data_IF_099942460784
#
_entry.id   IF_099942460784
#
_cell.length_a   1.000
_cell.length_b   1.000
_cell.length_c   1.000
_cell.angle_alpha   90.00
_cell.angle_beta   90.00
_cell.angle_gamma   90.00
#
_symmetry.space_group_name_H-M   'P 1'
#
loop_
_entity.id
_entity.type
_entity.pdbx_description
1 polymer ?
#
# COMPACT_ATOMS: atom_id res chain seq x y z
N UNK A 1 4.60 -21.54 4.94
CA UNK A 1 6.01 -21.19 4.29
C UNK A 1 5.65 -19.61 3.70
N UNK A 2 4.82 -18.71 3.74
CA UNK A 2 4.31 -17.81 3.43
C UNK A 2 4.80 -16.34 3.05
N UNK A 3 4.28 -15.49 2.51
CA UNK A 3 4.83 -14.11 1.91
C UNK A 3 5.37 -13.36 3.15
N UNK A 4 6.77 -12.46 2.27
CA UNK A 4 6.95 -11.25 3.19
C UNK A 4 7.85 -11.35 3.86
N UNK A 5 8.82 -10.59 3.22
CA UNK A 5 9.86 -10.25 4.50
C UNK A 5 11.05 -11.27 4.88
N UNK A 6 13.07 -10.09 4.43
CA UNK A 6 13.50 -11.03 4.93
C UNK A 6 13.27 -11.43 6.72
N UNK A 7 14.82 -12.25 6.95
CA UNK A 7 15.12 -12.43 8.29
C UNK A 7 15.31 -10.70 8.62
N UNK A 8 14.59 -10.01 9.61
CA UNK A 8 14.69 -8.82 9.87
C UNK A 8 15.83 -8.01 9.99
N UNK A 9 16.81 -9.36 10.78
CA UNK A 9 18.53 -9.44 10.57
C UNK A 9 18.99 -9.08 9.37
N UNK A 10 18.66 -10.09 8.10
CA UNK A 10 19.39 -10.11 7.19
C UNK A 10 18.93 -9.01 6.07
N UNK A 11 17.73 -8.42 5.92
CA UNK A 11 17.57 -6.99 4.98
C UNK A 11 18.23 -5.70 5.93
N UNK A 12 18.04 -5.60 7.48
CA UNK A 12 18.90 -4.87 8.22
C UNK A 12 20.54 -4.82 7.62
N UNK A 13 20.67 -5.94 7.47
CA UNK A 13 22.19 -6.26 7.34
C UNK A 13 22.39 -5.82 5.95
N UNK A 14 21.97 -6.08 5.21
CA UNK A 14 21.57 -5.74 3.75
C UNK A 14 21.21 -4.25 3.25
N UNK A 15 20.43 -3.35 4.11
CA UNK A 15 19.67 -2.16 3.74
C UNK A 15 19.65 -1.54 5.14
N UNK A 16 20.49 -0.96 5.90
CA UNK A 16 21.36 -0.75 7.26
C UNK A 16 20.43 1.05 6.85
N UNK A 17 20.12 1.44 5.73
CA UNK A 17 19.54 2.69 6.49
C UNK A 17 18.09 2.61 5.49
N UNK A 18 17.72 1.23 5.82
CA UNK A 18 16.20 0.92 5.44
C UNK A 18 15.46 1.90 6.83
N UNK A 19 14.56 2.42 6.03
CA UNK A 19 13.40 2.99 6.63
C UNK A 19 12.96 2.25 8.03
N UNK A 20 13.22 2.92 9.51
CA UNK A 20 12.14 1.91 10.30
C UNK A 20 11.00 1.95 10.35
N UNK A 21 10.40 2.75 9.30
CA UNK A 21 8.70 2.67 8.80
C UNK A 21 8.53 2.17 8.07
N UNK A 22 8.99 0.97 6.88
CA UNK A 22 8.34 1.13 5.57
C UNK A 22 6.97 0.55 5.52
N UNK A 23 6.32 0.92 4.59
CA UNK A 23 4.85 0.15 4.53
C UNK A 23 4.42 -1.47 4.87
N UNK A 24 5.55 -2.02 4.52
CA UNK A 24 5.22 -3.70 4.78
C UNK A 24 6.36 -4.42 6.41
N UNK A 25 6.47 -3.17 7.54
CA UNK A 25 7.55 -3.68 8.26
C UNK A 25 6.82 -4.60 9.39
N UNK A 26 5.53 -4.76 9.52
CA UNK A 26 5.09 -5.53 10.21
C UNK A 26 3.70 -6.49 9.14
N UNK A 27 3.84 -6.97 8.00
CA UNK A 27 3.31 -7.65 7.12
C UNK A 27 3.43 -9.40 7.68
N UNK A 28 4.13 -9.61 8.94
CA UNK A 28 4.20 -10.64 9.09
C UNK A 28 3.08 -11.05 10.32
N UNK A 29 2.58 -11.81 9.48
CA UNK A 29 1.75 -13.00 10.82
C UNK A 29 2.88 -13.95 11.84
N UNK A 30 3.36 -13.68 12.77
CA UNK A 30 3.83 -14.84 13.45
C UNK A 30 2.89 -15.24 13.97
N UNK A 31 3.18 -17.07 14.14
CA UNK A 31 2.65 -17.66 14.96
C UNK A 31 2.25 -17.68 15.69
N UNK A 32 0.81 -17.05 15.78
CA UNK A 32 0.46 -17.04 17.87
C UNK A 32 0.88 -17.95 18.29
N UNK A 33 1.43 -18.19 19.39
CA UNK A 33 1.35 -18.97 20.47
C UNK A 33 -0.59 -19.47 21.11
N UNK A 34 -1.18 -20.36 20.69
CA UNK A 34 -3.25 -20.53 20.62
C UNK A 34 -3.04 -20.55 22.59
N UNK A 35 -1.83 -20.65 23.24
CA UNK A 35 -2.22 -20.01 24.90
C UNK A 35 -2.14 -19.07 25.60
N UNK A 36 -1.80 -17.83 24.58
CA UNK A 36 -2.05 -16.20 24.82
C UNK A 36 -3.22 -15.95 24.28
N UNK A 37 -3.51 -16.60 23.20
CA UNK A 37 -5.33 -15.82 22.88
C UNK A 37 -6.71 -15.86 23.49
N UNK A 38 -6.52 -16.61 24.36
CA UNK A 38 -7.48 -16.83 25.70
C UNK A 38 -7.92 -15.55 26.74
N UNK A 39 -6.60 -14.87 26.23
CA UNK A 39 -6.72 -13.89 27.65
C UNK A 39 -7.12 -12.05 27.46
N UNK A 40 -6.93 -11.90 25.70
CA UNK A 40 -7.76 -11.06 25.28
C UNK A 40 -9.18 -10.52 24.63
N UNK A 41 -9.68 -11.85 24.74
CA UNK A 41 -11.22 -12.36 24.48
C UNK A 41 -11.75 -11.69 25.43
N UNK A 42 -11.43 -10.53 25.76
CA UNK A 42 -12.57 -9.14 27.08
C UNK A 42 -12.74 -7.80 25.99
N UNK A 43 -12.43 -7.76 25.28
CA UNK A 43 -12.70 -6.12 24.36
C UNK A 43 -13.46 -6.55 22.91
N UNK A 44 -15.06 -6.80 23.23
CA UNK A 44 -15.86 -6.17 22.46
C UNK A 44 -15.82 -6.42 21.17
N UNK A 45 -15.94 -7.37 20.38
CA UNK A 45 -17.56 -7.40 19.22
C UNK A 45 -17.82 -6.91 19.63
N UNK A 46 -18.07 -4.94 19.58
CA UNK A 46 -19.14 -3.96 19.68
C UNK A 46 -20.35 -4.32 18.14
N UNK A 47 -21.71 -5.37 18.21
CA UNK A 47 -22.37 -5.05 16.92
C UNK A 47 -22.77 -4.13 16.99
N UNK A 48 -22.03 -3.31 15.66
CA UNK A 48 -22.17 -1.72 15.34
C UNK A 48 -22.63 -1.32 13.75
N UNK A 49 -21.97 -2.32 13.05
CA UNK A 49 -22.16 -2.22 11.37
C UNK A 49 -23.46 -2.72 11.20
N UNK A 50 -24.60 -2.73 10.47
CA UNK A 50 -25.63 -3.42 10.17
C UNK A 50 -25.50 -3.23 8.73
N UNK A 51 -25.37 -2.32 7.81
CA UNK A 51 -25.43 -2.23 6.45
C UNK A 51 -24.25 -2.18 6.15
N UNK A 52 -22.83 -2.30 6.43
CA UNK A 52 -21.73 -1.96 5.33
C UNK A 52 -21.88 -1.41 3.95
N UNK A 53 -21.34 0.20 4.04
CA UNK A 53 -21.03 0.39 2.19
C UNK A 53 -19.65 0.91 2.31
N UNK A 54 -18.71 0.56 1.48
CA UNK A 54 -17.40 1.20 1.63
C UNK A 54 -17.38 3.07 0.88
N UNK A 55 -16.69 3.44 1.37
CA UNK A 55 -16.49 4.64 0.82
C UNK A 55 -15.74 4.66 -0.89
N UNK A 56 -16.15 5.23 -1.45
CA UNK A 56 -15.62 5.09 -3.04
C UNK A 56 -14.27 5.90 -3.03
N UNK A 57 -13.62 4.71 -3.82
CA UNK A 57 -11.99 5.17 -4.35
C UNK A 57 -12.21 6.00 -5.78
N UNK A 58 -13.23 6.33 -6.26
CA UNK A 58 -13.54 7.06 -7.30
C UNK A 58 -14.70 8.23 -7.44
N UNK A 59 -15.84 7.67 -7.38
CA UNK A 59 -16.74 8.36 -7.16
C UNK A 59 -16.76 9.79 -6.41
N UNK A 60 -17.55 10.66 -7.14
CA UNK A 60 -17.49 12.44 -6.18
C UNK A 60 -16.87 13.06 -5.48
N UNK A 61 -16.74 13.76 -5.45
CA UNK A 61 -15.83 14.62 -4.50
C UNK A 61 -14.90 14.26 -3.86
N UNK A 62 -13.91 14.76 -3.13
CA UNK A 62 -12.99 14.29 -2.02
C UNK A 62 -13.65 15.06 -0.59
N UNK A 63 -14.44 14.95 0.12
CA UNK A 63 -15.50 15.91 0.92
C UNK A 63 -14.08 15.78 2.20
N UNK A 64 -13.77 14.49 2.68
CA UNK A 64 -12.90 14.41 4.27
C UNK A 64 -12.36 13.07 4.07
N UNK A 65 -11.07 14.23 4.67
CA UNK A 65 -10.05 13.08 4.43
C UNK A 65 -9.18 13.00 6.00
N UNK A 66 -8.54 11.85 6.00
CA UNK A 66 -7.71 11.44 6.79
C UNK A 66 -6.59 11.29 6.64
N UNK A 67 -5.45 12.05 7.43
CA UNK A 67 -3.95 11.99 7.55
C UNK A 67 -3.07 11.77 8.63
N UNK A 68 -2.21 11.00 8.53
CA UNK A 68 -1.63 10.86 9.59
C UNK A 68 0.06 11.56 9.72
N UNK A 69 0.42 12.02 10.46
CA UNK A 69 1.89 13.05 10.52
C UNK A 69 2.51 12.40 11.48
N UNK A 70 3.45 11.30 11.76
CA UNK A 70 4.49 10.84 12.59
C UNK A 70 5.43 12.19 12.26
N UNK A 71 6.53 12.01 13.09
CA UNK A 71 7.56 13.21 14.45
C UNK A 71 8.21 12.67 12.71
N UNK A 72 8.83 11.28 12.39
CA UNK A 72 9.76 11.47 11.48
C UNK A 72 9.32 11.94 9.79
N UNK A 73 8.11 12.07 9.61
CA UNK A 73 8.04 12.39 8.52
C UNK A 73 7.57 13.93 8.64
N UNK A 74 7.45 14.97 9.69
CA UNK A 74 6.95 16.00 10.34
C UNK A 74 8.61 16.94 10.10
N UNK A 75 9.58 15.82 10.37
CA UNK A 75 11.18 16.40 10.42
C UNK A 75 11.74 16.62 9.18
N UNK A 76 11.19 15.69 7.91
CA UNK A 76 12.09 15.26 6.70
C UNK A 76 11.32 16.25 5.66
N UNK A 77 12.36 16.97 5.14
CA UNK A 77 12.18 17.98 4.19
C UNK A 77 11.13 17.48 2.66
N UNK A 78 11.88 16.24 2.19
CA UNK A 78 11.56 15.47 0.96
C UNK A 78 9.91 15.26 1.53
N UNK A 79 9.68 14.58 2.85
CA UNK A 79 8.56 14.06 3.34
C UNK A 79 6.88 15.33 3.22
N UNK A 80 7.61 16.47 3.85
CA UNK A 80 6.66 17.52 3.99
C UNK A 80 6.46 18.25 2.58
N UNK A 81 7.14 18.29 1.74
CA UNK A 81 6.97 18.83 0.27
C UNK A 81 5.40 17.48 -0.50
N UNK A 82 5.73 16.28 -0.57
CA UNK A 82 4.45 15.75 -0.93
C UNK A 82 3.60 16.12 0.01
N UNK A 83 3.57 16.15 1.22
CA UNK A 83 2.03 16.50 2.43
C UNK A 83 1.40 17.75 2.23
N UNK A 84 2.46 18.55 1.96
CA UNK A 84 1.63 19.99 2.01
C UNK A 84 1.45 19.94 0.20
N UNK A 85 1.81 19.67 -0.72
CA UNK A 85 1.22 19.39 -2.00
C UNK A 85 -0.21 18.98 -2.16
N UNK A 86 -0.24 17.81 -1.44
CA UNK A 86 -1.99 17.20 -1.30
C UNK A 86 -2.89 18.07 -0.38
N UNK A 87 -2.44 18.45 0.47
CA UNK A 87 -3.35 19.75 1.59
C UNK A 87 -3.67 20.63 0.33
N UNK A 88 -2.65 21.30 -0.42
CA UNK A 88 -2.99 22.21 -0.72
C UNK A 88 -3.78 22.47 -2.13
N UNK A 89 -3.62 21.20 -3.07
CA UNK A 89 -4.44 20.67 -3.70
C UNK A 89 -6.00 20.91 -3.61
N UNK A 90 -6.27 19.90 -2.36
CA UNK A 90 -7.38 20.18 -1.59
C UNK A 90 -8.26 21.23 -1.82
N UNK A 91 -9.45 21.25 -2.51
CA UNK A 91 -10.33 22.51 -2.56
C UNK A 91 -10.44 22.74 -0.86
N UNK A 92 -10.90 23.93 -0.17
CA UNK A 92 -11.41 25.39 0.64
C UNK A 92 -12.29 24.16 1.76
N UNK A 93 -12.80 23.68 1.22
CA UNK A 93 -13.92 22.93 1.49
C UNK A 93 -13.99 21.54 1.92
N UNK A 94 -12.86 21.16 2.16
CA UNK A 94 -12.05 19.56 2.29
C UNK A 94 -12.29 19.60 3.45
N UNK A 95 -12.59 18.86 4.33
CA UNK A 95 -12.57 18.92 6.18
C UNK A 95 -11.54 17.48 6.21
N UNK A 96 -10.20 17.54 7.27
CA UNK A 96 -9.25 17.22 7.26
C UNK A 96 -9.41 16.25 8.94
N UNK A 97 -9.05 14.81 9.17
CA UNK A 97 -8.77 14.55 10.26
C UNK A 97 -7.45 14.44 10.38
N UNK A 98 -6.78 15.06 11.19
CA UNK A 98 -5.42 15.07 11.26
C UNK A 98 -4.91 14.72 12.58
N UNK A 99 -4.21 13.00 12.03
CA UNK A 99 -3.46 12.48 13.55
C UNK A 99 -2.16 13.09 13.58
N UNK A 100 -1.64 13.57 14.86
CA UNK A 100 -0.30 13.80 14.64
C UNK A 100 0.27 13.64 16.23
N UNK A 101 1.45 13.89 16.28
CA UNK A 101 2.51 14.00 17.94
C UNK A 101 2.17 15.01 18.22
N UNK A 102 1.76 14.72 19.58
CA UNK A 102 1.57 16.22 20.88
C UNK A 102 2.72 17.24 20.83
N UNK A 103 4.08 17.19 20.47
CA UNK A 103 5.44 17.97 20.26
C UNK A 103 5.15 18.36 19.14
N UNK A 104 4.76 17.80 17.80
CA UNK A 104 4.49 18.57 16.22
C UNK A 104 3.53 19.00 16.03
N UNK A 105 2.43 19.44 16.90
CA UNK A 105 1.29 20.09 16.75
C UNK A 105 1.14 21.83 15.81
N UNK A 106 2.34 22.28 16.49
CA UNK A 106 2.22 24.03 16.17
C UNK A 106 2.83 23.51 14.94
N UNK A 107 3.82 23.13 13.77
CA UNK A 107 4.18 22.76 12.86
C UNK A 107 3.14 22.14 11.95
N UNK A 108 2.47 21.14 12.32
CA UNK A 108 1.46 20.58 11.38
C UNK A 108 0.19 21.23 10.85
N UNK A 109 -0.48 22.40 12.09
CA UNK A 109 -1.19 23.52 12.04
C UNK A 109 -0.93 24.40 10.71
N UNK A 110 0.67 24.99 10.63
CA UNK A 110 0.87 25.87 9.73
C UNK A 110 0.55 25.33 8.12
N UNK A 111 0.61 23.40 8.00
CA UNK A 111 0.06 23.20 6.61
C UNK A 111 -1.44 23.16 5.97
N UNK A 112 -2.23 23.32 7.25
CA UNK A 112 -3.38 23.95 7.25
C UNK A 112 -4.03 25.36 6.84
N UNK A 113 -3.25 26.72 6.71
CA UNK A 113 -3.21 27.95 6.62
C UNK A 113 -4.41 27.84 6.03
N UNK A 114 -4.25 27.52 4.93
CA UNK A 114 -5.64 27.60 3.26
C UNK A 114 -6.93 26.67 3.52
N UNK A 115 -6.97 26.30 4.91
CA UNK A 115 -8.06 25.77 4.64
C UNK A 115 -8.78 26.72 6.29
N UNK A 116 -10.12 26.38 6.19
CA UNK A 116 -11.12 26.92 7.30
C UNK A 116 -10.64 26.01 8.42
N UNK A 117 -10.38 26.96 9.74
CA UNK A 117 -10.21 26.48 10.79
C UNK A 117 -11.01 25.20 11.22
N UNK A 118 -12.74 25.74 11.37
CA UNK A 118 -13.21 24.51 11.23
C UNK A 118 -13.98 23.43 10.43
N UNK A 119 -12.86 23.13 9.32
CA UNK A 119 -12.67 22.04 8.80
C UNK A 119 -11.59 21.16 9.40
N UNK A 120 -10.82 21.67 9.90
CA UNK A 120 -9.48 20.47 10.14
C UNK A 120 -9.99 20.49 12.05
N UNK A 121 -10.35 18.83 11.97
CA UNK A 121 -10.18 18.49 13.15
C UNK A 121 -9.00 17.80 13.59
N UNK A 122 -8.22 17.90 14.66
CA UNK A 122 -6.63 17.68 15.08
C UNK A 122 -6.98 16.62 16.22
N UNK A 123 -6.43 15.47 15.92
CA UNK A 123 -6.15 14.25 16.92
C UNK A 123 -4.79 13.62 17.23
N UNK A 124 -4.61 14.42 18.28
CA UNK A 124 -3.27 13.97 19.11
C UNK A 124 -2.96 12.66 19.43
N UNK A 125 -1.67 12.23 18.93
CA UNK A 125 -1.10 10.93 19.88
C UNK A 125 0.36 11.35 20.58
N UNK A 126 0.07 10.85 21.40
CA UNK A 126 1.70 10.62 22.81
C UNK A 126 2.94 10.41 22.01
N UNK A 127 3.99 11.37 22.61
CA UNK A 127 5.06 11.13 21.27
C UNK A 127 5.74 10.40 21.44
N UNK A 128 5.43 9.40 22.88
CA UNK A 128 5.97 7.80 23.00
C UNK A 128 5.09 6.93 22.62
N UNK A 129 4.31 7.16 21.55
CA UNK A 129 3.32 6.46 20.47
C UNK A 129 3.71 6.09 19.26
N UNK A 130 4.68 5.28 18.88
CA UNK A 130 5.51 5.87 17.40
C UNK A 130 3.66 4.98 16.35
N UNK A 131 3.87 5.42 15.13
CA UNK A 131 2.46 5.12 14.36
C UNK A 131 3.43 5.73 13.03
N UNK A 132 2.96 5.30 11.78
CA UNK A 132 2.88 5.77 9.89
C UNK A 132 2.24 6.71 9.61
N UNK A 133 2.97 7.22 8.35
CA UNK A 133 1.85 7.83 7.52
C UNK A 133 1.27 7.36 6.98
N UNK A 134 0.63 6.24 6.91
CA UNK A 134 0.39 5.33 6.25
C UNK A 134 -1.14 5.01 6.40
N UNK A 135 -2.02 5.98 6.54
CA UNK A 135 -3.03 6.51 6.79
C UNK A 135 -4.36 5.43 6.21
N UNK A 136 -3.95 5.08 5.00
CA UNK A 136 -4.85 4.17 4.23
C UNK A 136 -4.79 2.81 4.75
N UNK A 137 -4.13 2.57 5.41
CA UNK A 137 -3.74 0.89 5.38
C UNK A 137 -3.84 0.20 6.67
N UNK A 138 -4.68 0.34 7.88
CA UNK A 138 -4.91 -0.05 9.05
C UNK A 138 -6.21 -0.13 9.11
N UNK A 139 -6.86 0.19 8.66
CA UNK A 139 -8.85 0.05 8.28
C UNK A 139 -9.48 0.45 6.64
N UNK A 140 -10.56 0.20 6.96
CA UNK A 140 -11.77 0.46 6.31
C UNK A 140 -12.17 1.45 6.22
N UNK A 141 -12.76 2.17 5.25
CA UNK A 141 -13.53 3.61 6.14
C UNK A 141 -14.91 3.09 4.95
N UNK A 142 -16.05 3.14 6.18
CA UNK A 142 -17.42 2.85 5.65
C UNK A 142 -18.36 3.46 5.92
N UNK A 143 -19.62 3.57 5.59
CA UNK A 143 -20.57 4.09 6.05
C UNK A 143 -21.84 2.93 6.47
N UNK A 144 -22.56 3.05 7.72
CA UNK A 144 -23.50 2.39 8.42
C UNK A 144 -25.03 2.69 7.57
N UNK A 145 -25.56 2.24 6.49
CA UNK A 145 -27.07 2.51 6.75
C UNK A 145 -27.85 3.76 6.23
N UNK A 146 -28.97 4.01 6.52
CA UNK A 146 -29.30 5.62 6.83
C UNK A 146 -28.58 6.14 7.49
N UNK A 147 -28.21 5.61 9.02
CA UNK A 147 -27.36 6.47 9.99
C UNK A 147 -26.65 8.00 9.32
N UNK A 148 -25.97 7.51 8.10
CA UNK A 148 -24.62 8.19 7.88
C UNK A 148 -23.97 8.51 8.69
N UNK A 149 -23.66 7.20 9.51
CA UNK A 149 -22.23 7.26 10.28
C UNK A 149 -21.23 6.91 9.77
N UNK A 150 -19.94 7.66 9.46
CA UNK A 150 -18.62 7.20 9.11
C UNK A 150 -18.23 6.12 10.33
N UNK A 151 -17.51 4.97 9.74
CA UNK A 151 -16.83 4.25 10.73
C UNK A 151 -15.34 4.10 10.24
N UNK A 152 -14.15 3.76 10.49
CA UNK A 152 -12.88 2.82 10.42
C UNK A 152 -13.37 1.57 10.95
N UNK A 153 -13.19 0.69 10.22
CA UNK A 153 -13.16 -0.79 10.42
C UNK A 153 -11.75 -1.05 10.55
N UNK A 154 -11.28 -1.89 11.39
CA UNK A 154 -9.84 -2.31 11.44
C UNK A 154 -10.26 -3.87 11.45
N UNK A 155 -8.98 -4.62 10.98
CA UNK A 155 -8.77 -5.85 10.67
C UNK A 155 -8.78 -6.69 12.34
N UNK A 156 -8.69 -8.10 11.80
CA UNK A 156 -8.64 -9.16 13.45
C UNK A 156 -7.51 -8.39 14.29
N UNK A 157 -6.10 -8.14 12.90
CA UNK A 157 -4.95 -7.90 13.86
C UNK A 157 -4.45 -6.68 12.98
N UNK A 158 -3.28 -5.56 13.18
CA UNK A 158 -2.54 -4.99 12.31
C UNK A 158 -1.55 -4.52 13.16
N UNK A 159 -0.35 -5.67 13.14
CA UNK A 159 0.96 -4.93 13.82
C UNK A 159 1.86 -4.30 12.67
N UNK A 160 1.70 -2.95 13.11
CA UNK A 160 2.46 -1.98 12.51
C UNK A 160 2.65 -0.83 13.42
N UNK A 161 3.96 -0.70 14.01
CA UNK A 161 4.17 0.44 15.16
C UNK A 161 2.56 0.54 15.51
N UNK A 162 2.07 1.75 16.18
CA UNK A 162 1.06 2.10 16.73
C UNK A 162 -0.09 2.53 16.32
N UNK A 163 0.01 1.90 14.56
CA UNK A 163 -1.30 2.37 13.60
C UNK A 163 -2.59 1.69 14.38
N UNK A 164 -2.59 0.83 14.81
CA UNK A 164 -3.71 0.36 15.35
C UNK A 164 -4.39 0.72 16.35
N UNK A 165 -3.74 2.02 16.61
CA UNK A 165 -4.44 3.19 17.80
C UNK A 165 -4.73 4.28 17.37
N UNK A 166 -4.52 4.25 15.85
CA UNK A 166 -5.27 5.85 15.20
C UNK A 166 -7.05 5.57 15.32
N UNK A 167 -7.62 4.51 14.81
CA UNK A 167 -8.93 4.26 14.69
C UNK A 167 -9.70 4.49 15.65
N UNK A 168 -9.06 4.02 17.44
CA UNK A 168 -9.38 4.51 18.33
C UNK A 168 -9.40 5.93 18.80
N UNK A 169 -8.39 6.36 18.42
CA UNK A 169 -7.92 7.83 18.82
C UNK A 169 -9.08 8.91 17.92
N UNK A 170 -9.00 8.50 16.60
CA UNK A 170 -9.72 8.99 16.18
C UNK A 170 -11.92 9.02 16.24
N UNK A 171 -12.04 8.43 17.15
CA UNK A 171 -13.40 7.50 17.86
C UNK A 171 -13.66 8.84 18.99
N UNK A 172 -11.97 9.01 19.86
CA UNK A 172 -12.20 10.12 20.80
C UNK A 172 -12.74 11.50 20.48
N UNK A 173 -11.64 11.87 19.02
CA UNK A 173 -11.92 13.40 19.10
C UNK A 173 -13.07 13.78 17.58
N UNK A 174 -13.79 12.60 17.26
CA UNK A 174 -14.18 12.94 16.41
C UNK A 174 -15.69 12.33 16.38
N UNK A 175 -16.18 12.57 15.03
CA UNK A 175 -17.75 11.72 14.97
C UNK A 175 -17.49 10.16 14.42
N UNK A 176 -16.45 9.97 13.70
CA UNK A 176 -15.92 8.49 13.29
C UNK A 176 -16.14 7.72 14.45
N UNK A 177 -16.53 6.56 14.07
CA UNK A 177 -16.31 5.47 14.67
C UNK A 177 -15.31 4.26 14.93
N UNK A 178 -14.84 3.62 15.95
CA UNK A 178 -13.93 2.37 15.66
C UNK A 178 -14.60 1.22 15.61
N UNK A 179 -14.22 0.32 14.73
CA UNK A 179 -15.02 -0.99 14.75
C UNK A 179 -13.87 -2.14 14.25
N UNK A 180 -14.19 -3.43 14.86
CA UNK A 180 -13.56 -4.54 13.90
C UNK A 180 -14.17 -5.64 13.50
N UNK A 181 -13.53 -6.28 12.68
CA UNK A 181 -13.74 -7.72 11.78
C UNK A 181 -12.56 -8.65 11.90
N UNK A 182 -13.18 -9.92 11.84
CA UNK A 182 -12.45 -11.02 12.09
C UNK A 182 -11.79 -11.23 10.53
N UNK A 183 -11.30 -10.73 9.99
CA UNK A 183 -11.00 -10.52 9.00
C UNK A 183 -9.58 -10.37 8.74
N UNK A 184 -8.17 -10.40 7.01
CA UNK A 184 -7.17 -9.84 6.97
C UNK A 184 -7.87 -8.86 6.21
N UNK A 185 -7.01 -7.72 6.31
CA UNK A 185 -7.04 -7.04 4.98
C UNK A 185 -6.51 -5.75 5.56
N UNK A 186 -5.80 -4.88 4.31
CA UNK A 186 -5.36 -3.38 4.58
C UNK A 186 -6.16 -2.40 3.22
N UNK A 187 -6.07 -1.39 3.87
CA UNK A 187 -7.34 -0.22 2.61
C UNK A 187 -6.77 -0.37 1.53
N UNK A 188 -4.88 -0.01 1.53
CA UNK A 188 -4.55 0.43 0.13
C UNK A 188 -4.82 -1.23 -0.96
N UNK A 189 -5.30 -2.27 -0.30
CA UNK A 189 -4.95 -3.62 -1.03
C UNK A 189 -7.10 -3.94 -1.10
N UNK A 190 -7.84 -2.55 -0.99
CA UNK A 190 -8.95 -2.31 -1.30
C UNK A 190 -9.44 -1.08 -2.58
N UNK A 191 -9.96 -1.52 -3.27
CA UNK A 191 -10.66 -0.45 -4.34
C UNK A 191 -12.29 -0.47 -4.47
N UNK A 192 -13.11 0.57 -4.62
CA UNK A 192 -14.29 0.43 -4.14
C UNK A 192 -14.77 1.41 -5.67
N UNK A 193 -15.28 0.17 -6.12
CA UNK A 193 -16.23 0.65 -7.38
C UNK A 193 -17.78 1.00 -7.54
N UNK A 194 -18.59 0.92 -8.08
CA UNK A 194 -19.84 1.16 -7.75
C UNK A 194 -20.94 -0.08 -7.16
N UNK A 195 -21.07 -1.12 -8.69
CA UNK A 195 -21.49 -2.13 -7.79
C UNK A 195 -20.52 -3.57 -7.52
N UNK A 196 -19.43 -3.39 -7.47
CA UNK A 196 -18.06 -4.47 -7.00
C UNK A 196 -17.21 -3.76 -5.90
N UNK A 197 -16.50 -4.22 -5.77
CA UNK A 197 -14.94 -3.55 -4.88
C UNK A 197 -13.96 -5.02 -4.83
N UNK A 198 -13.07 -4.57 -4.96
CA UNK A 198 -11.42 -5.05 -5.41
C UNK A 198 -10.66 -5.28 -4.06
N UNK A 199 -10.50 -6.24 -3.68
CA UNK A 199 -9.44 -6.91 -2.78
C UNK A 199 -8.33 -7.87 -3.35
N UNK A 200 -7.21 -7.55 -3.12
CA UNK A 200 -5.93 -7.86 -3.42
C UNK A 200 -5.81 -9.76 -2.95
N UNK A 201 -5.57 -10.06 -4.01
CA UNK A 201 -5.92 -11.76 -3.34
C UNK A 201 -5.00 -12.40 -2.13
N UNK A 202 -4.41 -11.91 -1.80
CA UNK A 202 -3.07 -11.94 -0.43
C UNK A 202 -3.87 -12.12 0.64
N UNK A 203 -4.40 -11.24 1.06
CA UNK A 203 -5.23 -11.48 1.81
C UNK A 203 -7.02 -11.55 2.19
N UNK A 204 -7.60 -12.37 1.05
CA UNK A 204 -8.30 -13.37 1.24
C UNK A 204 -7.82 -14.61 1.16
N UNK A 205 -6.30 -14.70 0.97
CA UNK A 205 -5.72 -16.48 1.23
C UNK A 205 -5.79 -16.26 2.65
N UNK A 206 -4.94 -15.28 3.38
CA UNK A 206 -4.56 -14.94 4.83
C UNK A 206 -5.62 -15.39 5.88
N UNK A 207 -6.76 -14.88 5.24
CA UNK A 207 -8.11 -14.61 6.31
C UNK A 207 -8.15 -16.35 6.14
N UNK A 208 -8.31 -17.13 4.62
CA UNK A 208 -8.45 -18.32 4.46
C UNK A 208 -7.50 -19.31 5.75
N UNK A 209 -6.63 -18.50 5.45
CA UNK A 209 -5.31 -19.62 6.27
C UNK A 209 -5.84 -19.64 7.54
N UNK A 210 -6.04 -18.03 8.44
CA UNK A 210 -6.05 -18.01 9.87
C UNK A 210 -7.58 -18.72 10.53
N UNK A 211 -8.73 -19.13 9.47
CA UNK A 211 -10.04 -19.76 9.68
C UNK A 211 -9.53 -21.15 10.10
N UNK A 212 -8.57 -21.42 9.10
CA UNK A 212 -7.61 -23.14 8.43
C UNK A 212 -7.04 -23.63 10.36
N UNK A 213 -6.13 -22.52 10.83
CA UNK A 213 -5.01 -22.69 11.81
C UNK A 213 -6.25 -22.97 12.92
N UNK A 214 -7.91 -22.09 13.06
CA UNK A 214 -8.10 -21.72 14.16
C UNK A 214 -7.49 -20.49 14.48
N UNK A 215 -6.33 -19.41 14.14
CA UNK A 215 -6.39 -18.66 14.85
C UNK A 215 -7.27 -17.68 14.93
N UNK A 216 -8.46 -17.49 13.78
CA UNK A 216 -9.26 -16.08 14.01
C UNK A 216 -10.62 -17.37 15.11
N UNK A 217 -11.46 -16.12 15.71
CA UNK A 217 -12.20 -16.82 16.79
C UNK A 217 -13.83 -17.50 16.39
N UNK A 218 -13.88 -17.92 14.93
CA UNK A 218 -14.93 -17.98 14.36
C UNK A 218 -14.68 -19.75 13.44
N UNK A 219 -15.57 -20.17 13.66
CA UNK A 219 -16.40 -21.68 12.79
C UNK A 219 -16.70 -21.78 11.72
N UNK A 220 -16.24 -22.42 10.85
CA UNK A 220 -17.14 -22.22 9.65
C UNK A 220 -18.22 -23.14 9.66
N UNK A 221 -19.82 -22.93 9.57
CA UNK A 221 -20.68 -23.28 9.50
C UNK A 221 -21.25 -25.08 8.69
N UNK A 222 -21.72 -26.02 9.07
CA UNK A 222 -21.56 -27.11 9.05
C UNK A 222 -21.87 -26.85 7.42
N UNK A 223 -21.88 -27.65 6.38
CA UNK A 223 -22.26 -27.82 5.12
C UNK A 223 -22.14 -26.23 4.14
N UNK A 224 -21.22 -25.93 4.60
CA UNK A 224 -20.35 -24.74 3.71
C UNK A 224 -18.74 -24.94 3.72
N UNK A 225 -18.55 -24.41 2.68
CA UNK A 225 -16.68 -24.57 2.28
C UNK A 225 -16.44 -23.47 2.88
N UNK A 226 -14.89 -23.26 3.41
CA UNK A 226 -14.42 -22.35 3.85
C UNK A 226 -14.29 -20.99 2.84
N UNK A 227 -14.00 -21.07 1.50
CA UNK A 227 -14.73 -20.20 0.76
C UNK A 227 -15.22 -19.78 0.64
N UNK A 228 -16.89 -20.16 0.76
CA UNK A 228 -17.69 -19.59 0.80
C UNK A 228 -18.37 -19.15 1.99
N UNK A 229 -17.75 -19.12 3.23
CA UNK A 229 -17.74 -18.67 4.43
C UNK A 229 -16.65 -17.20 4.45
N UNK A 230 -15.54 -17.13 3.65
CA UNK A 230 -14.52 -16.00 3.96
C UNK A 230 -15.78 -15.19 3.02
N UNK A 231 -16.05 -15.22 1.58
CA UNK A 231 -16.65 -14.72 1.20
C UNK A 231 -18.23 -13.86 1.50
N UNK A 232 -18.94 -14.71 2.59
CA UNK A 232 -19.84 -13.90 2.97
C UNK A 232 -19.30 -13.13 4.81
N UNK A 233 -18.26 -13.47 5.29
CA UNK A 233 -17.64 -12.36 5.92
C UNK A 233 -17.47 -11.03 5.54
N UNK A 234 -17.19 -11.35 4.35
CA UNK A 234 -16.27 -9.92 4.30
C UNK A 234 -17.50 -9.31 3.39
N UNK A 235 -18.70 -10.11 2.67
CA UNK A 235 -19.90 -9.73 2.34
C UNK A 235 -20.58 -8.42 3.39
N UNK A 236 -20.72 -9.44 4.65
CA UNK A 236 -21.44 -9.75 6.18
C UNK A 236 -20.73 -7.97 6.47
N UNK A 237 -19.13 -7.93 6.80
CA UNK A 237 -18.60 -7.04 7.49
C UNK A 237 -18.00 -5.95 6.73
N UNK A 238 -17.57 -6.24 5.33
CA UNK A 238 -16.99 -5.20 4.73
C UNK A 238 -18.36 -4.25 3.79
N UNK A 239 -18.87 -4.57 3.28
CA UNK A 239 -19.80 -4.09 1.94
C UNK A 239 -20.85 -5.24 1.65
N UNK A 240 -22.29 -5.24 1.91
CA UNK A 240 -23.21 -6.33 2.11
C UNK A 240 -23.87 -5.80 0.29
N UNK A 241 -23.56 -4.54 0.21
CA UNK A 241 -24.12 -4.12 -1.31
C UNK A 241 -23.28 -4.37 -2.80
N UNK A 242 -22.25 -4.58 -2.48
CA UNK A 242 -20.72 -4.23 -3.67
C UNK A 242 -19.96 -5.85 -3.76
N UNK A 243 -20.23 -6.41 -5.00
CA UNK A 243 -19.67 -7.89 -5.33
C UNK A 243 -17.89 -7.37 -5.15
N UNK A 244 -17.70 -8.43 -4.11
CA UNK A 244 -16.01 -8.84 -3.98
C UNK A 244 -15.46 -9.74 -4.95
N UNK A 245 -14.23 -9.15 -5.80
CA UNK A 245 -13.84 -9.28 -6.62
C UNK A 245 -12.52 -9.46 -6.57
N UNK A 246 -11.50 -10.23 -6.58
CA UNK A 246 -10.37 -10.74 -6.39
C UNK A 246 -9.09 -9.94 -7.16
N UNK A 247 -7.92 -9.59 -6.61
CA UNK A 247 -6.93 -9.17 -8.11
C UNK A 247 -5.79 -10.12 -7.57
N UNK A 248 -5.20 -10.77 -8.80
CA UNK A 248 -3.81 -11.23 -8.11
C UNK A 248 -4.17 -12.50 -9.30
N UNK A 249 -3.08 -12.99 -9.68
CA UNK A 249 -2.35 -14.12 -10.67
C UNK A 249 -3.18 -15.45 -10.12
N UNK A 250 -3.22 -16.27 -10.74
CA UNK A 250 -3.75 -17.56 -10.71
C UNK A 250 -2.54 -18.36 -9.91
N UNK A 251 -1.28 -17.80 -9.97
CA UNK A 251 -0.02 -19.07 -9.74
C UNK A 251 0.99 -18.15 -9.40
N UNK A 252 1.36 -18.97 -8.12
CA UNK A 252 2.95 -17.92 -7.33
C UNK A 252 3.69 -17.27 -8.37
N UNK A 253 4.08 -16.09 -8.24
CA UNK A 253 4.90 -15.31 -8.83
C UNK A 253 6.20 -15.83 -8.77
N UNK A 254 6.61 -16.61 -8.12
CA UNK A 254 7.97 -17.31 -7.91
C UNK A 254 9.55 -16.46 -7.80
N UNK A 255 9.05 -15.61 -7.69
CA UNK A 255 10.93 -14.02 -7.64
C UNK A 255 11.23 -14.89 -5.92
N UNK A 256 12.25 -15.27 -6.05
CA UNK A 256 13.13 -15.32 -4.82
C UNK A 256 13.34 -14.03 -3.98
N UNK A 257 13.66 -14.36 -2.53
CA UNK A 257 14.28 -13.08 -2.04
C UNK A 257 15.55 -12.50 -2.60
N UNK A 258 16.40 -13.51 -3.19
CA UNK A 258 18.23 -12.88 -2.69
C UNK A 258 18.44 -13.58 -4.26
N UNK A 259 19.04 -12.60 -5.39
CA UNK A 259 19.60 -13.00 -6.62
C UNK A 259 20.93 -12.46 -6.49
N UNK A 260 21.72 -13.71 -6.44
CA UNK A 260 23.45 -13.53 -7.31
C UNK A 260 23.00 -13.13 -8.47
N UNK A 261 23.86 -11.88 -8.96
CA UNK A 261 24.03 -11.43 -10.57
C UNK A 261 25.59 -10.82 -10.46
N UNK A 262 25.86 -11.41 -11.70
CA UNK A 262 26.77 -10.78 -11.96
C UNK A 262 27.19 -10.32 -13.71
N UNK A 263 27.06 -8.48 -13.63
CA UNK A 263 27.31 -7.76 -14.61
C UNK A 263 28.27 -7.04 -14.84
N UNK A 264 28.96 -6.81 -16.12
CA UNK A 264 30.05 -6.16 -16.65
C UNK A 264 31.09 -6.77 -15.62
N UNK A 265 31.49 -7.74 -14.89
CA UNK A 265 32.50 -8.13 -13.90
C UNK A 265 32.04 -7.55 -12.56
N UNK A 266 30.98 -7.01 -12.16
CA UNK A 266 30.48 -6.48 -10.88
C UNK A 266 29.82 -7.40 -9.82
N UNK A 267 29.50 -7.85 -9.25
CA UNK A 267 28.94 -8.69 -8.23
C UNK A 267 28.00 -8.15 -7.56
N UNK A 268 26.91 -8.48 -7.65
CA UNK A 268 25.21 -7.69 -7.54
C UNK A 268 24.30 -8.72 -6.89
N UNK A 269 24.55 -8.46 -5.51
CA UNK A 269 23.09 -8.75 -4.88
C UNK A 269 21.76 -8.10 -4.65
N UNK A 270 20.93 -8.80 -5.53
CA UNK A 270 19.46 -8.31 -5.75
C UNK A 270 18.72 -8.66 -4.86
N UNK A 271 17.58 -7.50 -4.37
CA UNK A 271 16.33 -7.86 -3.34
C UNK A 271 15.56 -7.13 -4.29
N UNK A 272 14.68 -8.46 -4.86
CA UNK A 272 13.69 -7.97 -5.98
C UNK A 272 12.12 -8.14 -5.26
N UNK A 273 12.35 -8.84 -4.26
CA UNK A 273 11.10 -8.58 -3.72
C UNK A 273 10.20 -8.10 -2.54
N UNK A 274 10.81 -6.87 -2.78
CA UNK A 274 10.82 -5.61 -1.73
C UNK A 274 8.77 -5.24 -2.10
N UNK A 275 8.16 -5.58 -1.50
CA UNK A 275 7.05 -5.45 -1.31
C UNK A 275 5.98 -6.10 -2.42
N UNK A 276 6.47 -7.54 -2.77
CA UNK A 276 5.77 -8.37 -3.60
C UNK A 276 5.32 -9.43 -2.71
N UNK A 277 3.64 -9.48 -3.31
CA UNK A 277 3.44 -10.23 -2.26
C UNK A 277 2.97 -12.03 -3.07
N UNK A 278 2.31 -12.79 -2.64
CA UNK A 278 2.79 -14.23 -3.01
C UNK A 278 2.07 -14.60 -4.79
N UNK A 279 0.82 -13.76 -4.87
CA UNK A 279 0.00 -13.66 -6.19
C UNK A 279 -0.25 -12.18 -7.02
N UNK A 280 0.26 -11.26 -5.77
CA UNK A 280 0.34 -10.06 -6.15
C UNK A 280 1.39 -9.27 -5.88
N UNK A 281 1.59 -8.72 -7.93
CA UNK A 281 3.45 -8.24 -8.16
C UNK A 281 3.48 -7.47 -7.29
N UNK A 282 3.08 -6.40 -6.68
CA UNK A 282 2.91 -5.35 -5.35
C UNK A 282 2.03 -5.78 -4.38
N UNK A 283 2.33 -6.11 -3.25
CA UNK A 283 1.68 -6.65 -2.47
C UNK A 283 -0.13 -6.01 -1.92
N UNK A 284 -0.01 -4.23 -2.86
CA UNK A 284 -1.08 -3.48 -2.75
C UNK A 284 -1.76 -3.60 -3.97
N UNK A 285 -3.11 -3.66 -4.11
CA UNK A 285 -3.79 -3.27 -5.79
C UNK A 285 -3.56 -1.58 -5.92
N UNK A 286 -3.49 -0.96 -4.98
CA UNK A 286 -3.75 0.60 -5.04
C UNK A 286 -2.29 1.32 -5.77
N UNK A 287 -1.32 0.36 -5.96
CA UNK A 287 -0.25 0.34 -6.19
C UNK A 287 0.18 0.11 -7.86
N UNK A 288 -0.93 -0.01 -8.20
CA UNK A 288 -1.00 -0.83 -9.77
C UNK A 288 -2.06 -0.74 -10.16
N UNK A 289 -3.44 -0.60 -9.70
CA UNK A 289 -4.28 -0.56 -10.32
C UNK A 289 -4.93 0.89 -9.47
N UNK A 290 -5.76 1.35 -10.43
CA UNK A 290 -6.30 3.26 -10.20
C UNK A 290 -7.90 3.04 -11.27
N UNK A 291 -9.06 3.31 -9.93
CA UNK A 291 -10.40 3.23 -11.08
C UNK A 291 -10.54 4.20 -11.64
N UNK A 292 -10.87 4.54 -12.90
CA UNK A 292 -11.25 5.95 -13.30
C UNK A 292 -13.19 6.34 -13.40
N UNK A 293 -13.69 5.27 -12.99
CA UNK A 293 -15.16 5.49 -13.39
C UNK A 293 -15.63 5.34 -14.91
N UNK A 294 -16.49 5.15 -15.28
CA UNK A 294 -17.51 4.54 -16.32
C UNK A 294 -17.15 5.23 -17.12
N UNK A 295 -16.29 4.62 -18.58
CA UNK A 295 -16.23 5.14 -19.84
C UNK A 295 -17.63 5.78 -20.49
N UNK A 296 -17.10 5.72 -22.19
CA UNK A 296 -18.48 6.69 -22.49
C UNK A 296 -19.10 5.76 -23.44
N UNK A 297 -18.59 4.29 -23.37
CA UNK A 297 -19.72 2.74 -23.48
C UNK A 297 -19.79 2.29 -22.53
N UNK A 298 -20.12 3.24 -21.08
CA UNK A 298 -20.13 2.10 -20.43
C UNK A 298 -19.81 1.48 -19.20
N UNK A 299 -18.72 1.20 -19.87
CA UNK A 299 -17.53 -0.04 -19.22
C UNK A 299 -16.80 0.97 -18.33
N UNK A 300 -16.68 -0.05 -16.68
CA UNK A 300 -15.82 0.75 -15.79
C UNK A 300 -14.40 0.46 -16.76
N UNK A 301 -13.98 1.76 -16.24
CA UNK A 301 -12.79 1.98 -17.01
C UNK A 301 -11.59 1.40 -15.31
N UNK A 302 -10.82 0.89 -15.63
CA UNK A 302 -9.46 0.67 -15.06
C UNK A 302 -7.99 0.93 -15.38
N UNK A 303 -7.02 1.46 -14.85
CA UNK A 303 -6.09 1.75 -15.12
C UNK A 303 -5.06 0.48 -14.26
N UNK A 304 -4.48 0.00 -15.22
CA UNK A 304 -3.25 -0.85 -14.62
C UNK A 304 -1.71 -0.70 -15.41
N UNK A 305 -1.36 -1.01 -14.37
CA UNK A 305 0.13 -0.81 -14.45
C UNK A 305 1.35 -1.38 -15.53
N UNK A 306 1.98 -1.36 -15.89
CA UNK A 306 2.70 -1.68 -16.75
C UNK A 306 4.30 -1.49 -16.78
N UNK A 307 5.17 -2.42 -16.14
CA UNK A 307 6.98 -2.57 -16.59
C UNK A 307 7.76 -1.92 -17.75
N UNK A 308 6.57 -2.86 -18.92
CA UNK A 308 7.06 -2.79 -20.10
C UNK A 308 7.46 -1.41 -20.82
N UNK A 309 5.88 -0.78 -20.38
CA UNK A 309 5.36 0.61 -20.97
C UNK A 309 6.75 1.71 -20.01
N UNK A 310 7.29 1.45 -19.16
CA UNK A 310 7.83 2.22 -18.56
C UNK A 310 9.25 1.89 -19.20
N UNK A 311 9.79 0.58 -18.91
CA UNK A 311 10.86 0.57 -19.74
C UNK A 311 11.36 0.84 -20.87
N UNK A 312 10.39 0.85 -21.73
CA UNK A 312 9.87 1.55 -23.57
C UNK A 312 10.53 2.87 -23.53
N UNK A 313 9.46 3.51 -22.76
CA UNK A 313 9.96 5.09 -21.94
C UNK A 313 11.40 5.85 -21.50
N UNK A 314 12.04 4.64 -20.77
CA UNK A 314 13.22 5.28 -20.45
C UNK A 314 14.34 4.66 -20.89
N UNK A 315 13.88 3.88 -21.73
CA UNK A 315 15.27 2.94 -22.51
C UNK A 315 15.60 2.00 -21.50
N UNK A 316 15.28 0.98 -20.72
CA UNK A 316 15.73 0.55 -20.04
C UNK A 316 14.91 -1.12 -20.11
N UNK A 317 15.78 -1.81 -18.87
CA UNK A 317 15.61 -3.19 -18.73
C UNK A 317 15.09 -3.64 -17.00
N UNK A 318 14.07 -4.16 -16.90
CA UNK A 318 14.41 -4.71 -15.51
C UNK A 318 14.06 -5.96 -15.27
N UNK A 319 15.00 -7.34 -15.03
CA UNK A 319 14.82 -8.86 -14.86
C UNK A 319 14.10 -9.00 -13.59
N UNK A 320 13.37 -8.41 -13.13
CA UNK A 320 12.38 -8.88 -11.91
C UNK A 320 11.09 -7.96 -12.06
N UNK A 321 11.08 -7.30 -13.56
CA UNK A 321 9.89 -6.61 -13.22
C UNK A 321 8.21 -7.21 -13.27
N UNK A 322 8.38 -8.64 -13.12
CA UNK A 322 6.90 -8.91 -13.25
C UNK A 322 5.76 -8.93 -14.36
N UNK A 323 6.36 -8.66 -15.40
CA UNK A 323 5.26 -8.57 -16.22
C UNK A 323 4.13 -9.19 -16.62
N UNK A 324 4.69 -10.64 -17.06
CA UNK A 324 3.50 -11.55 -17.13
C UNK A 324 2.81 -11.23 -16.16
N UNK A 325 2.61 -10.83 -14.75
CA UNK A 325 1.69 -10.83 -13.71
C UNK A 325 1.15 -9.87 -14.20
N UNK A 326 1.48 -8.55 -14.47
CA UNK A 326 0.38 -7.17 -14.56
C UNK A 326 -0.41 -7.41 -15.72
N UNK A 327 0.08 -8.61 -17.14
CA UNK A 327 -0.83 -8.36 -17.85
C UNK A 327 -1.68 -9.53 -17.67
N UNK A 328 -1.29 -10.77 -17.25
CA UNK A 328 -2.48 -11.70 -16.29
C UNK A 328 -3.65 -10.53 -15.95
N UNK A 329 -3.43 -9.90 -14.87
CA UNK A 329 -4.52 -9.12 -14.00
C UNK A 329 -4.98 -8.02 -14.92
N UNK A 330 -4.26 -7.51 -15.54
CA UNK A 330 -4.78 -6.73 -17.20
C UNK A 330 -5.99 -7.51 -17.95
N UNK A 331 -5.84 -8.70 -18.23
CA UNK A 331 -6.56 -9.42 -19.00
C UNK A 331 -7.98 -9.97 -18.63
N UNK A 332 -7.45 -10.34 -16.91
CA UNK A 332 -8.60 -10.70 -16.39
C UNK A 332 -9.95 -9.50 -15.53
N UNK A 333 -9.16 -8.31 -16.03
CA UNK A 333 -10.04 -7.01 -15.76
C UNK A 333 -10.72 -7.21 -17.35
N UNK A 334 -10.18 -7.16 -18.12
CA UNK A 334 -10.47 -7.41 -19.44
C UNK A 334 -11.85 -8.31 -19.92
N UNK A 335 -11.80 -9.36 -19.13
CA UNK A 335 -12.44 -10.63 -18.99
C UNK A 335 -13.65 -10.29 -18.29
N UNK A 336 -13.56 -9.91 -17.37
CA UNK A 336 -14.76 -9.00 -16.22
C UNK A 336 -15.44 -8.28 -17.05
N UNK A 337 -15.06 -7.17 -18.23
CA UNK A 337 -15.50 -6.89 -18.95
C UNK A 337 -15.67 -4.90 -18.50
N UNK A 338 -13.87 -4.92 -17.63
CA UNK A 338 -13.82 -3.54 -17.62
C UNK A 338 -13.25 -2.95 -18.71
N UNK A 339 -13.03 -1.75 -19.12
CA UNK A 339 -11.69 -0.79 -19.91
C UNK A 339 -11.27 -0.63 -19.54
N UNK A 340 -9.95 -1.62 -19.63
CA UNK A 340 -8.65 -1.22 -19.16
C UNK A 340 -7.69 -0.99 -19.99
N UNK A 341 -7.12 0.49 -19.53
CA UNK A 341 -6.32 0.78 -19.87
C UNK A 341 -4.26 0.75 -19.26
N UNK A 342 -3.65 0.91 -19.85
CA UNK A 342 -2.25 0.30 -20.16
C UNK A 342 -1.54 1.17 -19.87
N UNK A 343 -0.92 1.77 -17.94
CA UNK A 343 -0.30 2.96 -17.87
C UNK A 343 1.50 2.33 -17.48
N UNK A 344 2.35 3.26 -17.75
CA UNK A 344 3.99 2.69 -16.91
C UNK A 344 3.66 2.82 -15.63
N UNK A 345 4.61 2.01 -15.13
CA UNK A 345 4.83 1.23 -13.64
C UNK A 345 6.02 1.37 -13.83
N UNK A 346 7.41 1.91 -13.11
CA UNK A 346 8.53 2.00 -12.79
C UNK A 346 9.06 1.01 -12.13
N UNK A 347 10.05 0.05 -12.10
CA UNK A 347 10.59 -1.10 -11.43
C UNK A 347 11.94 -0.74 -11.34
N UNK A 348 12.88 0.18 -10.00
CA UNK A 348 13.88 0.50 -10.26
C UNK A 348 15.15 0.23 -9.25
N UNK A 349 16.00 -0.28 -9.45
CA UNK A 349 16.85 -0.65 -8.16
C UNK A 349 17.80 0.57 -7.47
N UNK A 350 17.91 0.64 -6.29
CA UNK A 350 19.07 1.67 -5.61
C UNK A 350 20.12 0.60 -4.67
N UNK A 351 21.28 1.06 -5.07
CA UNK A 351 22.63 0.85 -4.87
C UNK A 351 22.01 1.16 -2.95
N UNK A 352 21.79 0.23 -1.97
CA UNK A 352 21.32 -0.07 -0.91
C UNK A 352 22.58 0.28 0.19
N UNK A 353 23.79 -0.84 -0.17
CA UNK A 353 24.96 -0.49 0.54
C UNK A 353 26.66 -1.14 -0.91
N UNK A 354 27.44 -1.04 0.09
CA UNK A 354 28.71 -1.74 -0.64
C UNK A 354 29.13 -2.59 0.40
N UNK A 355 29.39 -4.22 0.18
CA UNK A 355 29.83 -5.24 1.11
C UNK A 355 31.20 -5.50 0.72
N UNK A 356 32.24 -5.73 1.26
CA UNK A 356 33.02 -7.13 0.71
C UNK A 356 32.90 -8.42 0.96
N UNK A 357 32.69 -9.23 0.18
CA UNK A 357 32.37 -10.87 -0.05
C UNK A 357 32.72 -11.04 0.87
N UNK A 358 33.97 -11.05 1.42
CA UNK A 358 34.60 -11.95 3.34
C UNK A 358 33.33 -11.25 4.10
N UNK A 359 32.37 -9.54 4.32
CA UNK A 359 31.92 -9.69 5.46
C UNK A 359 30.69 -9.91 5.08
N UNK A 360 30.07 -10.51 3.94
CA UNK A 360 28.87 -11.09 3.36
C UNK A 360 28.79 -12.55 3.56
N UNK A 361 29.82 -13.45 3.47
CA UNK A 361 30.49 -14.72 3.57
C UNK A 361 30.25 -14.87 5.57
N UNK A 362 30.81 -13.81 5.96
CA UNK A 362 31.01 -14.35 7.45
C UNK A 362 29.48 -14.05 7.95
N UNK A 363 28.62 -13.08 7.45
CA UNK A 363 27.29 -12.81 7.92
C UNK A 363 26.29 -13.85 7.42
N UNK A 364 26.91 -14.96 6.28
CA UNK A 364 26.19 -15.56 5.97
C UNK A 364 26.24 -17.18 6.79
N UNK A 365 27.44 -16.94 7.26
CA UNK A 365 27.46 -18.15 7.77
C UNK A 365 27.43 -17.81 9.66
N UNK A 366 26.02 -16.75 10.12
CA UNK A 366 25.54 -16.62 11.24
C UNK A 366 24.12 -17.49 10.98
N UNK A 367 23.44 -17.85 12.20
CA UNK A 367 22.28 -18.23 12.06
C UNK A 367 21.62 -17.05 11.36
N UNK A 368 21.57 -15.83 11.86
CA UNK A 368 20.58 -14.55 11.46
C UNK A 368 20.64 -14.68 9.88
N UNK A 369 21.94 -14.70 9.08
CA UNK A 369 22.10 -14.56 7.43
C UNK A 369 21.75 -16.10 6.61
N UNK A 370 21.97 -16.96 7.57
CA UNK A 370 22.08 -18.11 6.72
C UNK A 370 20.87 -18.44 5.50
N UNK A 371 20.22 -17.78 5.16
CA UNK A 371 19.63 -17.33 3.64
C UNK A 371 20.32 -17.06 2.66
N UNK A 372 21.58 -16.57 3.00
CA UNK A 372 22.38 -15.53 2.26
C UNK A 372 23.17 -16.72 1.55
N UNK A 373 23.20 -17.97 2.11
CA UNK A 373 24.30 -18.90 2.20
C UNK A 373 24.53 -19.40 0.17
N UNK A 374 23.28 -19.50 -0.46
CA UNK A 374 23.35 -19.98 -2.20
C UNK A 374 23.82 -18.64 -2.57
N UNK A 375 23.61 -17.18 -2.24
CA UNK A 375 23.95 -16.24 -2.80
C UNK A 375 25.42 -16.02 -2.90
N UNK A 376 25.93 -16.50 -1.63
CA UNK A 376 27.84 -16.31 -1.50
C UNK A 376 28.19 -17.82 -1.98
N UNK A 377 27.74 -19.07 -2.01
CA UNK A 377 27.84 -19.60 -2.72
C UNK A 377 28.29 -19.27 -5.07
N UNK A 378 27.15 -18.68 -5.03
CA UNK A 378 26.99 -17.93 -6.35
C UNK A 378 28.02 -17.45 -6.63
N UNK A 379 28.31 -16.49 -6.06
CA UNK A 379 29.46 -15.33 -6.38
C UNK A 379 30.64 -16.01 -6.09
N UNK A 380 30.93 -17.18 -5.19
CA UNK A 380 32.32 -17.86 -4.93
C UNK A 380 32.29 -18.59 -6.33
N UNK A 381 31.43 -19.15 -6.46
CA UNK A 381 31.73 -19.93 -8.36
C UNK A 381 31.59 -19.20 -9.22
N UNK A 382 31.26 -18.11 -9.39
CA UNK A 382 31.71 -16.71 -10.35
C UNK A 382 32.83 -15.96 -10.10
N UNK A 383 33.72 -16.54 -9.06
CA UNK A 383 35.38 -16.03 -8.79
C UNK A 383 35.59 -15.19 -7.97
N UNK A 384 34.30 -14.23 -7.01
CA UNK A 384 34.34 -14.16 -6.09
C UNK A 384 35.62 -14.30 -5.16
N UNK A 385 36.33 -12.89 -4.87
CA UNK A 385 37.37 -13.02 -3.77
C UNK A 385 37.05 -12.28 -2.41
N UNK A 386 37.74 -12.53 -1.33
CA UNK A 386 37.34 -11.79 -0.32
C UNK A 386 37.01 -10.05 -0.03
N UNK A 387 37.75 -9.30 -1.19
CA UNK A 387 38.12 -8.30 -1.22
C UNK A 387 37.18 -7.80 -2.43
N UNK A 388 36.77 -8.96 -3.32
CA UNK A 388 35.45 -8.53 -4.56
C UNK A 388 34.21 -7.45 -3.59
N UNK A 389 34.42 -6.77 -4.11
CA UNK A 389 32.99 -5.67 -3.68
C UNK A 389 31.82 -6.29 -4.56
N UNK A 390 31.13 -6.32 -3.30
CA UNK A 390 29.09 -6.47 -3.98
C UNK A 390 28.88 -5.60 -3.40
N UNK A 391 27.88 -5.13 -4.54
CA UNK A 391 26.85 -3.97 -4.53
C UNK A 391 25.38 -4.59 -4.09
N UNK A 392 24.86 -4.12 -3.03
CA UNK A 392 23.83 -4.54 -2.58
C UNK A 392 22.80 -3.90 -3.35
N UNK A 393 21.44 -3.87 -4.23
CA UNK A 393 20.39 -3.52 -4.80
C UNK A 393 19.10 -3.98 -4.47
N UNK A 394 18.47 -2.98 -3.70
CA UNK A 394 17.50 -3.01 -3.43
C UNK A 394 16.14 -2.72 -4.36
N UNK A 395 15.69 -3.20 -5.08
CA UNK A 395 14.25 -2.86 -6.24
C UNK A 395 13.04 -2.19 -4.98
N UNK A 396 12.72 -1.24 -6.22
CA UNK A 396 11.53 -0.68 -5.14
C UNK A 396 10.32 -0.31 -7.18
N UNK A 397 9.13 0.45 -6.12
CA UNK A 397 8.15 0.18 -7.25
C UNK A 397 7.70 1.75 -7.44
N UNK A 398 8.29 2.78 -8.80
CA UNK A 398 7.78 4.48 -8.97
C UNK A 398 6.46 3.92 -9.72
N UNK A 399 5.13 4.26 -9.14
CA UNK A 399 3.77 4.10 -9.88
C UNK A 399 2.99 5.50 -9.89
N UNK A 400 2.13 5.57 -10.55
CA UNK A 400 1.52 6.69 -10.88
C UNK A 400 -0.16 6.31 -10.81
N UNK A 401 0.06 5.00 -10.71
CA UNK A 401 -1.63 4.14 -10.41
C UNK A 401 -1.88 4.74 -8.99
N UNK A 402 -1.14 5.17 -7.56
CA UNK A 402 -1.36 5.49 -6.43
C UNK A 402 -1.81 6.70 -6.89
N UNK A 403 -2.43 7.25 -7.10
CA UNK A 403 -3.24 8.64 -7.53
C UNK A 403 -4.70 8.94 -6.59
N UNK A 404 -4.80 10.14 -6.76
CA UNK A 404 -6.37 10.22 -5.93
C UNK A 404 -7.48 11.03 -7.33
N UNK A 405 -8.34 9.94 -7.41
CA UNK A 405 -9.49 10.39 -8.12
C UNK A 405 -10.49 11.22 -7.68
N UNK A 406 -11.42 11.72 -8.82
CA UNK A 406 -12.69 12.67 -8.16
C UNK A 406 -13.50 12.83 -9.23
N UNK A 407 -14.01 12.15 -9.66
CA UNK A 407 -15.23 11.96 -11.04
C UNK A 407 -16.57 12.60 -10.18
N UNK A 408 -17.13 13.38 -10.60
CA UNK A 408 -18.11 14.18 -10.03
C UNK A 408 -19.32 15.32 -10.62
N UNK A 409 -20.55 15.19 -10.71
CA UNK A 409 -20.77 16.30 -11.37
C UNK A 409 -20.58 17.89 -11.98
N UNK A 410 -19.44 17.86 -10.97
CA UNK A 410 -18.53 19.39 -10.65
C UNK A 410 -17.34 19.38 -11.88
N UNK A 411 -17.20 17.93 -12.32
CA UNK A 411 -16.06 17.27 -13.10
C UNK A 411 -15.44 16.27 -12.88
N UNK A 412 -14.28 16.15 -13.41
CA UNK A 412 -13.14 15.12 -13.39
C UNK A 412 -11.85 15.33 -13.27
N UNK A 413 -11.03 15.45 -12.17
CA UNK A 413 -9.96 15.43 -11.42
C UNK A 413 -8.95 14.74 -10.63
N UNK A 414 -7.95 14.51 -10.97
CA UNK A 414 -6.68 13.63 -10.66
C UNK A 414 -5.66 13.74 -10.29
N UNK A 415 -5.33 13.61 -8.94
CA UNK A 415 -4.26 14.30 -8.48
C UNK A 415 -3.02 13.46 -8.39
N UNK A 416 -2.13 13.81 -9.35
CA UNK A 416 -1.29 12.70 -9.88
C UNK A 416 0.17 13.20 -9.35
N UNK A 417 0.82 12.01 -8.45
CA UNK A 417 1.81 12.10 -8.19
C UNK A 417 3.37 12.08 -9.20
N UNK A 418 4.22 13.31 -8.79
CA UNK A 418 5.64 13.58 -9.80
C UNK A 418 6.56 12.64 -9.13
N UNK A 419 7.52 12.15 -9.67
CA UNK A 419 8.99 11.96 -9.69
C UNK A 419 10.22 12.43 -10.79
N UNK A 420 9.96 12.92 -11.88
CA UNK A 420 10.56 13.89 -12.30
C UNK A 420 11.87 14.41 -11.50
N UNK A 421 12.30 14.21 -10.74
CA UNK A 421 13.04 15.56 -10.01
C UNK A 421 15.01 15.08 -9.51
N UNK A 422 15.70 16.05 -9.30
CA UNK A 422 17.16 15.51 -8.74
C UNK A 422 17.20 14.75 -9.51
N UNK A 423 18.08 13.20 -8.97
CA UNK A 423 18.61 12.50 -9.67
C UNK A 423 17.70 11.62 -10.19
N UNK A 424 16.48 11.60 -10.44
CA UNK A 424 15.65 11.25 -10.79
C UNK A 424 15.07 12.06 -12.11
N UNK A 425 15.41 12.64 -12.16
CA UNK A 425 15.18 13.52 -13.64
C UNK A 425 14.80 13.23 -14.92
N UNK A 426 14.73 12.00 -15.29
CA UNK A 426 14.57 10.81 -16.38
C UNK A 426 13.43 10.52 -16.43
N UNK A 427 12.65 11.08 -15.03
CA UNK A 427 11.14 9.86 -14.88
C UNK A 427 10.45 10.87 -15.06
N UNK A 428 10.75 12.43 -15.88
CA UNK A 428 10.06 13.59 -15.80
C UNK A 428 9.12 13.05 -17.29
N UNK A 429 10.02 12.39 -18.19
CA UNK A 429 9.21 11.70 -19.13
C UNK A 429 7.33 10.77 -19.04
N UNK A 430 8.11 10.34 -18.19
CA UNK A 430 7.13 9.54 -17.46
C UNK A 430 5.88 10.15 -16.74
N UNK A 431 6.23 11.55 -16.42
CA UNK A 431 5.22 12.38 -15.25
C UNK A 431 4.59 13.24 -16.66
N UNK A 432 5.15 13.81 -17.53
CA UNK A 432 4.07 13.95 -18.93
C UNK A 432 3.23 13.12 -19.76
N UNK A 433 3.73 11.45 -19.80
CA UNK A 433 3.66 11.06 -20.19
C UNK A 433 1.50 10.87 -19.50
N UNK A 434 2.16 10.71 -18.00
CA UNK A 434 0.94 10.33 -17.89
C UNK A 434 -0.62 11.56 -17.52
N UNK A 435 0.42 12.70 -17.13
CA UNK A 435 -0.78 13.96 -17.50
C UNK A 435 -1.33 13.67 -18.62
N UNK A 436 -0.64 13.42 -19.53
CA UNK A 436 -1.60 13.17 -21.44
C UNK A 436 -2.25 12.31 -21.27
N UNK A 437 -2.35 11.53 -20.48
CA UNK A 437 -3.05 9.62 -21.03
C UNK A 437 -3.96 10.77 -19.90
N UNK A 438 -3.97 10.88 -18.72
CA UNK A 438 -5.76 11.32 -18.11
C UNK A 438 -6.17 12.00 -18.43
N UNK A 439 -5.50 13.28 -19.20
CA UNK A 439 -5.85 14.69 -20.19
C UNK A 439 -6.62 13.78 -21.19
N UNK A 440 -6.05 12.97 -21.70
CA UNK A 440 -7.00 12.21 -22.84
C UNK A 440 -8.18 11.27 -22.41
N UNK A 441 -7.80 11.02 -21.09
CA UNK A 441 -9.26 10.21 -20.34
C UNK A 441 -10.41 11.37 -19.79
N UNK A 442 -10.35 12.71 -20.35
CA UNK A 442 -11.59 13.82 -20.04
C UNK A 442 -10.71 13.83 -18.59
N UNK A 443 -9.60 13.92 -17.93
CA UNK A 443 -9.60 14.37 -16.39
C UNK A 443 -8.69 15.99 -16.49
N UNK A 444 -8.95 16.65 -15.30
CA UNK A 444 -8.26 17.88 -15.18
C UNK A 444 -7.20 17.32 -14.27
N UNK A 445 -5.52 17.56 -14.76
CA UNK A 445 -4.76 17.00 -13.83
C UNK A 445 -4.26 17.88 -12.85
N UNK A 446 -4.12 17.84 -11.52
CA UNK A 446 -3.52 18.19 -10.73
C UNK A 446 -1.82 17.72 -10.46
N UNK A 447 -1.32 17.89 -10.42
CA UNK A 447 0.27 17.44 -10.62
C UNK A 447 0.83 17.98 -9.05
N UNK A 448 1.11 16.76 -8.14
CA UNK A 448 1.28 16.97 -6.85
C UNK A 448 3.18 17.21 -7.22
N UNK A 449 3.36 17.66 -5.85
CA UNK A 449 5.04 17.52 -5.73
C UNK A 449 6.17 16.44 -5.71
N UNK A 450 7.00 16.25 -5.24
CA UNK A 450 7.98 15.25 -5.50
C UNK A 450 7.88 14.23 -4.69
N UNK A 451 7.11 12.84 -4.91
CA UNK A 451 6.94 11.32 -4.28
C UNK A 451 7.95 10.75 -4.46
N UNK A 452 9.31 10.89 -4.79
CA UNK A 452 10.36 10.29 -4.71
C UNK A 452 10.56 9.18 -3.27
N UNK A 453 10.92 9.89 -2.47
CA UNK A 453 11.10 9.74 -1.02
C UNK A 453 9.60 8.57 -0.74
N UNK A 454 8.67 8.95 -0.63
CA UNK A 454 7.30 7.89 -0.43
C UNK A 454 7.54 6.70 -1.39
N UNK A 455 8.15 7.09 -2.44
CA UNK A 455 8.21 5.35 -3.34
C UNK A 455 9.24 4.44 -2.81
N UNK A 456 10.21 5.27 -2.70
CA UNK A 456 11.26 4.41 -1.40
C UNK A 456 11.08 3.56 -0.07
N UNK A 457 10.18 4.17 0.48
CA UNK A 457 9.24 3.42 1.50
C UNK A 457 7.96 2.66 1.27
N UNK A 458 7.63 2.22 -0.59
CA UNK A 458 6.92 1.47 -0.75
C UNK A 458 5.40 1.84 -0.95
N UNK A 459 5.11 3.21 -0.67
CA UNK A 459 4.14 3.95 -0.69
C UNK A 459 3.97 5.22 -1.82
N UNK A 460 3.23 5.67 -2.13
CA UNK A 460 2.49 7.60 -2.84
C UNK A 460 1.06 7.77 -1.76
N UNK A 461 0.85 8.47 -3.12
CA UNK A 461 -0.42 9.60 -2.10
C UNK A 461 -1.81 9.01 -2.27
N UNK A 462 -1.84 7.68 -2.35
CA UNK A 462 -3.25 7.32 -2.24
C UNK A 462 -3.17 6.38 -1.03
N UNK A 463 -1.60 6.03 -0.51
CA UNK A 463 -0.94 5.34 1.06
C UNK A 463 -1.07 6.39 2.17
N UNK A 464 -1.13 7.48 1.81
CA UNK A 464 -0.88 8.55 3.29
C UNK A 464 -2.66 9.48 3.94
N UNK A 465 -3.34 8.56 2.97
CA UNK A 465 -4.57 8.72 3.28
C UNK A 465 -5.50 8.06 3.46
N UNK A 466 -6.35 8.79 4.36
CA UNK A 466 -7.94 8.19 3.91
C UNK A 466 -9.11 8.84 3.19
N UNK A 467 -10.13 8.15 2.68
CA UNK A 467 -11.42 8.72 2.76
C UNK A 467 -12.49 8.77 3.69
N UNK A 468 -12.53 9.40 4.30
CA UNK A 468 -13.75 9.39 4.95
C UNK A 468 -15.23 10.21 4.86
N UNK A 469 -15.33 10.71 3.57
CA UNK A 469 -16.28 11.08 2.87
C UNK A 469 -16.34 11.52 1.36
N UNK A 470 -16.99 11.35 0.83
CA UNK A 470 -17.03 11.58 -0.81
C UNK A 470 -18.40 12.17 -0.95
N UNK A 471 -18.61 13.42 -1.62
CA UNK A 471 -19.52 13.88 -2.11
C UNK A 471 -20.18 13.61 -3.26
N UNK A 472 -21.83 13.84 -3.73
CA UNK A 472 -21.81 13.54 -4.49
C UNK A 472 -21.64 14.06 -5.98
#
# INVERSE_FOLDING_TARGET
MGAGTYGDAAHRFLVPDAPHHKRTDADLFPALDSTRAATLNVFRARPGVQEPSLISSWAGTIESLLLSFPSYGVQSPELVTGYRSVIDAMRAGTRFVVVHHESDRQTVETWFAGHPAANVTYVPMPDYVDFTDWAEDGYLALVDGDENQTYLLEPWSFPRSGDSLIADTVEEYTSVRASQAPLVFQGGNCLIGDDFWLLGTDYFLDTLELIRTGELPISVPAGRTEVEFVRELFSRHVDSARELQLVGTKRPLGLKKYYATVEAGEFLLDLPGGGTGDLQPIFHIDMFVTLAGPGSDGRFRVLAGSPDLADAALGTKSPFSLQAAYDEIAAEFSRLGFDVVRNPLVHRPEITQQLTFAALRSFADSPDGAELREVVASFAAAGAVAESTVNVRSWHHITWNNCLVENSSVGLTVYLPTFGYGPQADLAVIDDSMEQLWTGLGFTVVRLADFNAFASRLGVVHCIKKYLGRGA
#
